data_IF_877843770385
#
_entry.id   IF_877843770385
#
_cell.length_a   1.000
_cell.length_b   1.000
_cell.length_c   1.000
_cell.angle_alpha   90.00
_cell.angle_beta   90.00
_cell.angle_gamma   90.00
#
_symmetry.space_group_name_H-M   'P 1'
#
loop_
_entity.id
_entity.type
_entity.pdbx_description
1 polymer ?
#
# COMPACT_ATOMS: atom_id res chain seq x y z
N UNK A 1 -18.53 3.65 24.40
CA UNK A 1 -17.76 2.66 24.87
C UNK A 1 -17.00 3.23 25.99
N UNK A 2 -16.60 2.31 27.57
CA UNK A 2 -15.61 3.02 28.09
C UNK A 2 -14.17 2.07 27.46
N UNK A 3 -13.15 2.29 27.54
CA UNK A 3 -12.16 2.13 27.45
C UNK A 3 -11.18 2.02 28.89
N UNK A 4 -11.44 0.15 29.44
CA UNK A 4 -10.52 -0.31 30.93
C UNK A 4 -9.47 0.02 30.15
N UNK A 5 -8.44 -0.53 31.40
CA UNK A 5 -7.43 -0.57 31.29
C UNK A 5 -6.96 -2.19 30.43
N UNK A 6 -6.56 -2.56 29.57
CA UNK A 6 -6.20 -3.49 28.70
C UNK A 6 -4.98 -3.92 28.71
N UNK A 7 -4.27 -4.74 28.90
CA UNK A 7 -2.37 -5.00 28.53
C UNK A 7 -2.03 -5.05 27.08
N UNK A 8 -3.08 -4.63 26.24
CA UNK A 8 -2.91 -5.47 24.62
C UNK A 8 -1.67 -4.46 24.25
N UNK A 9 -0.74 -5.00 23.55
CA UNK A 9 -0.01 -3.70 22.63
C UNK A 9 -0.38 -3.83 20.86
N UNK A 10 -1.46 -4.79 20.55
CA UNK A 10 -1.92 -4.30 19.52
C UNK A 10 -3.66 -4.91 19.68
N UNK A 11 -4.66 -3.97 18.68
CA UNK A 11 -6.35 -3.97 18.74
C UNK A 11 -6.45 -3.81 17.47
N UNK A 12 -7.46 -4.91 17.14
CA UNK A 12 -7.40 -5.36 15.58
C UNK A 12 -9.11 -4.65 15.81
N UNK A 13 -10.43 -4.06 14.46
CA UNK A 13 -10.87 -3.94 14.48
C UNK A 13 -11.70 -4.40 13.34
N UNK A 14 -12.63 -4.93 12.84
CA UNK A 14 -13.06 -5.22 11.72
C UNK A 14 -13.84 -4.41 11.95
N UNK A 15 -14.17 -3.62 10.58
CA UNK A 15 -16.07 -2.96 10.15
C UNK A 15 -17.41 -4.12 9.63
N UNK A 16 -18.25 -4.11 10.01
CA UNK A 16 -19.46 -5.00 8.83
C UNK A 16 -19.34 -5.30 7.79
N UNK A 17 -19.46 -3.74 7.10
CA UNK A 17 -19.38 -3.70 5.56
C UNK A 17 -18.33 -2.44 5.37
N UNK A 18 -17.68 -2.31 4.24
CA UNK A 18 -17.25 -1.12 4.15
C UNK A 18 -18.00 0.13 3.64
N UNK A 19 -17.68 1.12 3.64
CA UNK A 19 -18.14 2.81 3.07
C UNK A 19 -19.06 3.03 4.25
N UNK A 20 -20.01 2.26 5.05
CA UNK A 20 -20.63 3.16 6.17
C UNK A 20 -20.17 4.06 6.98
N UNK A 21 -20.72 5.08 7.22
CA UNK A 21 -19.91 5.74 7.03
C UNK A 21 -20.02 5.99 8.85
N UNK A 22 -21.15 5.46 9.41
CA UNK A 22 -20.76 5.54 11.14
C UNK A 22 -20.09 4.59 11.88
N UNK A 23 -19.66 3.60 10.77
CA UNK A 23 -18.70 2.48 11.60
C UNK A 23 -17.35 3.21 11.71
N UNK A 24 -16.26 4.05 10.33
CA UNK A 24 -15.55 4.76 10.30
C UNK A 24 -15.81 6.29 11.59
N UNK A 25 -16.49 6.98 11.63
CA UNK A 25 -17.01 7.75 12.95
C UNK A 25 -16.42 7.28 14.32
N UNK A 26 -17.00 6.10 14.73
CA UNK A 26 -16.96 5.58 15.99
C UNK A 26 -15.48 4.86 16.00
N UNK A 27 -14.98 4.67 15.05
CA UNK A 27 -13.24 4.09 14.64
C UNK A 27 -12.48 5.08 15.48
N UNK A 28 -12.80 6.42 14.58
CA UNK A 28 -11.89 7.43 14.58
C UNK A 28 -11.95 8.31 16.18
N UNK A 29 -13.03 7.96 16.49
CA UNK A 29 -13.80 8.72 18.35
C UNK A 29 -12.75 7.17 19.26
N UNK A 30 -12.88 6.04 18.77
CA UNK A 30 -11.91 5.03 19.49
C UNK A 30 -10.42 4.83 19.31
N UNK A 31 -9.74 5.57 18.33
CA UNK A 31 -8.55 6.02 17.86
C UNK A 31 -8.16 7.18 18.59
N UNK A 32 -8.74 8.32 18.92
CA UNK A 32 -8.30 9.21 19.76
C UNK A 32 -8.01 8.92 21.64
N UNK A 33 -9.50 7.75 22.03
CA UNK A 33 -9.19 7.45 23.02
C UNK A 33 -7.65 6.58 23.32
N UNK A 34 -7.65 5.56 22.54
CA UNK A 34 -6.92 4.64 22.30
C UNK A 34 -5.28 5.53 22.79
N UNK A 35 -4.99 6.76 22.38
CA UNK A 35 -4.20 7.36 22.33
C UNK A 35 -3.66 7.81 24.15
N UNK A 36 -4.42 8.00 24.84
CA UNK A 36 -4.81 7.78 26.33
C UNK A 36 -4.34 6.49 27.19
N UNK A 37 -4.50 5.77 26.14
CA UNK A 37 -3.69 4.32 27.00
C UNK A 37 -2.42 3.87 26.29
N UNK A 38 -1.68 4.67 25.75
CA UNK A 38 -0.39 4.56 25.22
C UNK A 38 -0.53 4.19 23.25
N UNK A 39 -1.39 3.82 23.36
CA UNK A 39 -1.50 3.88 21.56
C UNK A 39 -0.59 4.96 20.58
N UNK A 40 0.43 4.32 19.61
CA UNK A 40 1.06 5.62 18.80
C UNK A 40 0.89 5.11 17.33
N UNK A 41 0.36 4.11 17.09
CA UNK A 41 0.35 3.74 15.58
C UNK A 41 -1.23 3.06 15.50
N UNK A 42 -1.45 3.75 14.36
CA UNK A 42 -3.42 3.87 13.23
C UNK A 42 -2.50 2.84 11.90
N UNK A 43 -2.92 1.63 12.20
CA UNK A 43 -2.81 1.08 10.72
C UNK A 43 -4.33 0.83 9.98
N UNK A 44 -4.57 0.89 8.98
CA UNK A 44 -5.67 1.08 7.99
C UNK A 44 -5.49 -0.17 6.77
N UNK A 45 -6.78 -0.91 6.70
CA UNK A 45 -6.81 -1.60 5.44
C UNK A 45 -6.72 -0.82 4.04
N UNK A 46 -5.90 -0.07 4.22
CA UNK A 46 -5.19 0.42 2.35
C UNK A 46 -3.60 0.45 2.43
N UNK A 47 -3.86 0.65 1.09
CA UNK A 47 -2.67 0.25 0.62
C UNK A 47 -1.19 0.53 1.12
N UNK A 48 -0.27 0.26 1.12
CA UNK A 48 1.32 0.62 2.30
C UNK A 48 1.66 1.96 1.42
N UNK A 49 1.45 2.39 0.50
CA UNK A 49 2.15 3.42 -0.66
C UNK A 49 1.65 4.87 -0.74
N UNK A 50 -0.07 4.48 -0.40
CA UNK A 50 -0.64 5.60 -0.49
C UNK A 50 -0.81 6.32 1.10
N UNK A 51 -0.87 5.18 1.92
CA UNK A 51 -0.58 5.77 3.05
C UNK A 51 0.34 6.55 3.85
N UNK A 52 2.02 5.79 2.78
CA UNK A 52 3.12 6.70 2.73
C UNK A 52 3.19 8.01 2.35
N UNK A 53 2.34 8.57 0.92
CA UNK A 53 1.87 9.40 0.60
C UNK A 53 0.68 10.95 1.37
N UNK A 54 0.33 9.75 2.59
CA UNK A 54 -0.68 10.78 3.47
C UNK A 54 -2.19 10.57 2.96
N UNK A 55 -2.50 9.54 2.34
CA UNK A 55 -4.01 9.42 1.53
C UNK A 55 -4.66 7.95 1.91
N UNK A 56 -5.12 7.43 0.99
CA UNK A 56 -6.00 6.26 1.04
C UNK A 56 -6.29 5.71 -0.36
N UNK A 57 -6.12 3.96 -0.59
CA UNK A 57 -6.71 3.51 -1.89
C UNK A 57 -7.99 3.23 -1.58
N UNK A 58 -8.43 2.16 -2.14
CA UNK A 58 -9.76 1.35 -2.24
C UNK A 58 -10.39 1.99 -2.21
N UNK A 59 -11.04 3.46 -2.57
CA UNK A 59 -12.06 4.53 -2.82
C UNK A 59 -11.87 5.07 -1.57
N UNK A 60 -11.57 4.40 0.37
CA UNK A 60 -11.92 4.93 1.07
C UNK A 60 -11.03 6.51 1.33
N UNK A 61 -10.28 7.16 0.13
CA UNK A 61 -10.43 8.53 0.58
C UNK A 61 -11.72 9.44 0.28
N UNK A 62 -12.66 8.85 0.06
CA UNK A 62 -14.20 8.90 -0.38
C UNK A 62 -15.23 9.35 0.78
N UNK A 63 -14.70 8.40 2.04
CA UNK A 63 -15.15 8.46 3.33
C UNK A 63 -15.10 9.37 3.85
N UNK A 64 -15.84 10.44 4.20
CA UNK A 64 -15.21 11.74 4.67
C UNK A 64 -14.73 11.37 6.18
N UNK A 65 -14.97 10.61 7.03
CA UNK A 65 -14.39 9.99 8.56
C UNK A 65 -13.01 9.82 8.57
N UNK A 66 -12.78 9.26 6.76
CA UNK A 66 -11.20 8.85 6.70
C UNK A 66 -10.40 10.00 6.70
N UNK A 67 -10.96 10.77 6.09
CA UNK A 67 -10.08 12.30 5.31
C UNK A 67 -10.53 13.24 7.38
N UNK A 68 -11.32 13.13 7.90
CA UNK A 68 -10.96 13.95 9.33
C UNK A 68 -9.80 12.95 9.87
N UNK A 69 -9.53 11.37 9.93
CA UNK A 69 -8.80 10.93 10.37
C UNK A 69 -7.22 11.94 10.20
N UNK A 70 -7.18 11.63 9.09
CA UNK A 70 -5.47 12.32 8.39
C UNK A 70 -5.85 13.71 8.69
N UNK A 71 -6.67 14.84 8.87
CA UNK A 71 -6.67 15.87 9.08
C UNK A 71 -6.42 15.68 11.04
N UNK A 72 -7.43 15.61 11.83
CA UNK A 72 -7.09 15.00 13.16
C UNK A 72 -5.42 14.53 13.66
N UNK A 73 -4.73 13.87 13.07
CA UNK A 73 -3.95 13.43 12.97
C UNK A 73 -2.23 14.43 12.83
N UNK A 74 -2.64 15.00 11.81
CA UNK A 74 -2.15 16.69 11.44
C UNK A 74 -1.97 17.16 12.38
N UNK A 75 -3.44 17.76 13.26
CA UNK A 75 -3.11 18.42 13.94
C UNK A 75 -2.90 18.11 15.67
N UNK A 76 -2.98 16.92 15.86
CA UNK A 76 -2.55 16.37 17.18
C UNK A 76 -0.89 16.41 16.98
N UNK A 77 -0.56 15.74 15.88
CA UNK A 77 1.22 15.42 15.98
C UNK A 77 2.02 16.95 15.89
N UNK A 78 1.35 18.23 15.50
CA UNK A 78 1.63 19.47 15.56
C UNK A 78 2.11 19.81 16.77
N UNK A 79 1.41 19.32 18.26
CA UNK A 79 1.99 20.19 19.30
C UNK A 79 2.26 18.59 20.63
N UNK A 80 2.17 17.49 20.13
CA UNK A 80 1.88 16.55 20.62
C UNK A 80 4.12 15.62 21.02
N UNK A 81 4.27 15.73 21.97
CA UNK A 81 5.71 15.28 22.75
C UNK A 81 5.63 13.91 21.72
N UNK A 82 5.16 12.86 22.26
CA UNK A 82 4.86 12.00 21.17
C UNK A 82 3.55 11.86 19.78
N UNK A 83 4.23 11.89 18.98
CA UNK A 83 3.48 11.84 17.37
C UNK A 83 2.78 10.42 17.25
N UNK A 84 1.89 10.56 16.56
CA UNK A 84 1.23 9.25 16.41
C UNK A 84 1.74 9.45 14.64
N UNK A 85 2.06 7.82 14.37
CA UNK A 85 1.86 7.28 12.89
C UNK A 85 0.77 6.77 12.33
N UNK A 86 0.84 6.78 11.03
CA UNK A 86 -0.31 6.15 10.13
C UNK A 86 0.33 4.92 9.30
N UNK A 87 -0.23 4.09 9.10
CA UNK A 87 0.00 3.07 8.26
C UNK A 87 -0.95 2.40 7.48
N UNK A 88 -0.50 2.00 5.95
CA UNK A 88 -1.42 1.08 5.30
C UNK A 88 -0.95 -0.06 5.86
N UNK A 89 -1.41 -1.31 5.36
CA UNK A 89 -0.97 -2.50 5.51
C UNK A 89 -1.70 -3.19 4.41
N UNK A 90 -2.57 -2.82 3.52
CA UNK A 90 -3.08 -3.93 2.33
C UNK A 90 -1.80 -3.72 1.51
N UNK A 91 -2.36 -4.61 0.36
CA UNK A 91 -1.60 -4.63 -0.96
C UNK A 91 -2.17 -3.47 -2.12
N UNK A 92 -1.70 -3.19 -3.03
CA UNK A 92 -2.28 -1.75 -3.93
C UNK A 92 -3.77 -2.84 -5.26
N UNK A 93 -4.28 -3.86 -4.38
CA UNK A 93 -4.91 -4.96 -5.34
C UNK A 93 -6.55 -4.56 -4.60
N UNK A 94 -7.41 -4.68 -5.85
CA UNK A 94 -8.56 -4.61 -5.66
C UNK A 94 -9.27 -6.25 -6.28
N UNK A 95 -10.33 -6.63 -6.12
CA UNK A 95 -10.94 -7.62 -6.54
C UNK A 95 -11.05 -7.49 -7.98
N UNK A 96 -11.43 -5.74 -8.30
CA UNK A 96 -12.14 -5.75 -10.07
C UNK A 96 -10.69 -5.07 -10.67
N UNK A 97 -9.59 -4.28 -9.71
CA UNK A 97 -8.62 -3.58 -10.70
C UNK A 97 -7.01 -3.90 -9.79
N UNK A 98 -6.34 -3.73 -10.66
CA UNK A 98 -4.99 -3.01 -9.91
C UNK A 98 -4.11 -2.27 -10.51
N UNK A 99 -3.48 -0.96 -9.86
CA UNK A 99 -2.91 0.13 -10.48
C UNK A 99 -1.63 -1.30 -11.51
N UNK A 100 -1.22 0.18 -12.38
CA UNK A 100 -0.12 -0.30 -13.21
C UNK A 100 1.14 0.02 -11.88
N UNK A 101 2.10 -1.07 -12.35
CA UNK A 101 3.28 -1.49 -11.43
C UNK A 101 4.11 -0.43 -11.72
N UNK A 102 3.81 0.79 -13.34
CA UNK A 102 4.73 1.52 -13.35
C UNK A 102 5.58 2.28 -12.35
N UNK A 103 4.52 3.05 -11.70
CA UNK A 103 4.68 4.26 -11.25
C UNK A 103 5.85 4.05 -9.56
N UNK A 104 5.11 2.63 -9.01
CA UNK A 104 6.01 2.24 -7.94
C UNK A 104 7.42 2.02 -8.37
N UNK A 105 7.58 1.01 -10.23
CA UNK A 105 9.20 0.75 -10.18
C UNK A 105 9.99 2.01 -10.27
N UNK A 106 9.44 3.27 -11.24
CA UNK A 106 10.02 4.65 -12.14
C UNK A 106 10.27 5.18 -10.34
N UNK A 107 9.52 5.20 -9.39
CA UNK A 107 10.02 5.74 -7.71
C UNK A 107 11.42 5.24 -7.28
N UNK A 108 11.07 3.73 -7.45
CA UNK A 108 12.37 2.94 -7.25
C UNK A 108 13.80 3.29 -7.86
N UNK A 109 13.77 3.19 -9.24
CA UNK A 109 14.74 3.57 -10.42
C UNK A 109 15.27 5.00 -9.50
N UNK A 110 14.35 5.86 -9.62
CA UNK A 110 14.50 7.63 -9.32
C UNK A 110 15.46 7.32 -8.50
N UNK A 111 15.24 6.67 -6.83
CA UNK A 111 15.54 6.35 -5.93
C UNK A 111 17.18 5.92 -5.99
N UNK A 112 16.93 4.93 -6.76
CA UNK A 112 18.67 4.12 -6.89
C UNK A 112 20.07 5.40 -8.11
N UNK A 113 18.94 5.98 -8.71
CA UNK A 113 20.11 7.19 -9.58
C UNK A 113 20.08 6.38 -10.61
N UNK A 114 19.39 5.44 -10.91
CA UNK A 114 19.65 4.50 -12.36
C UNK A 114 18.95 4.58 -13.41
N UNK A 115 19.72 4.80 -14.73
CA UNK A 115 19.19 5.20 -16.25
C UNK A 115 18.28 3.72 -16.50
N UNK A 116 17.61 3.38 -16.31
CA UNK A 116 16.64 2.09 -17.04
C UNK A 116 15.37 2.48 -17.40
N UNK A 117 14.61 2.10 -18.90
CA UNK A 117 13.52 2.38 -18.53
C UNK A 117 12.65 1.34 -17.76
N UNK A 118 11.36 1.96 -17.65
CA UNK A 118 10.19 1.02 -16.63
C UNK A 118 9.24 0.69 -18.12
N UNK A 119 9.60 0.06 -18.85
CA UNK A 119 8.56 -0.25 -20.19
C UNK A 119 7.22 -1.05 -19.73
N UNK A 120 6.48 -0.48 -18.82
CA UNK A 120 4.90 -0.91 -18.52
C UNK A 120 3.81 -1.21 -19.26
N UNK A 121 4.24 -0.25 -20.55
CA UNK A 121 3.46 -0.31 -21.72
C UNK A 121 1.87 0.70 -21.07
N UNK A 122 0.99 0.65 -21.69
CA UNK A 122 -0.28 1.71 -21.13
C UNK A 122 -0.65 1.15 -20.09
N UNK A 123 -0.90 2.37 -19.09
CA UNK A 123 -1.12 1.90 -17.77
C UNK A 123 -2.53 1.76 -17.99
N UNK A 124 -3.61 1.88 -18.61
CA UNK A 124 -4.85 1.31 -18.56
C UNK A 124 -4.98 -0.09 -18.74
N UNK A 125 -3.97 -1.19 -19.67
CA UNK A 125 -3.78 -2.30 -19.67
C UNK A 125 -3.78 -3.24 -18.16
N UNK A 126 -3.25 -2.56 -17.24
CA UNK A 126 -3.18 -3.01 -15.89
C UNK A 126 -4.41 -2.48 -15.35
N UNK A 127 -4.81 -1.67 -15.33
CA UNK A 127 -6.06 -1.28 -14.16
C UNK A 127 -7.35 -2.16 -14.76
N UNK A 128 -7.47 -2.06 -16.35
CA UNK A 128 -9.08 -2.50 -16.34
C UNK A 128 -9.61 -4.23 -15.56
N UNK A 129 -10.66 -4.01 -15.27
CA UNK A 129 -10.69 -5.33 -14.82
C UNK A 129 -10.86 -6.95 -15.66
N UNK A 130 -10.51 -6.71 -16.42
CA UNK A 130 -10.84 -7.82 -17.32
C UNK A 130 -8.89 -8.39 -17.31
N UNK A 131 -7.97 -7.59 -16.87
CA UNK A 131 -6.55 -7.40 -16.67
C UNK A 131 -6.44 -8.76 -15.28
N UNK A 132 -7.51 -8.27 -14.36
CA UNK A 132 -7.30 -9.22 -13.18
C UNK A 132 -9.00 -10.67 -13.68
N UNK A 133 -9.97 -10.34 -14.05
CA UNK A 133 -10.54 -11.71 -14.09
C UNK A 133 -10.78 -12.58 -15.22
N UNK A 134 -10.07 -12.39 -16.10
CA UNK A 134 -9.55 -12.85 -17.79
C UNK A 134 -8.20 -13.13 -17.62
N UNK A 135 -8.11 -14.81 -17.82
CA UNK A 135 -6.64 -14.97 -18.00
C UNK A 135 -6.16 -14.96 -19.10
N UNK A 136 -6.78 -14.51 -19.97
CA UNK A 136 -6.62 -14.53 -21.61
C UNK A 136 -6.29 -12.70 -21.74
N UNK A 137 -7.08 -11.88 -21.08
CA UNK A 137 -6.88 -10.99 -21.70
C UNK A 137 -5.66 -10.21 -20.15
N UNK A 138 -5.09 -10.97 -19.06
CA UNK A 138 -4.73 -10.70 -18.24
C UNK A 138 -2.66 -10.59 -18.54
N UNK A 139 -2.24 -8.92 -18.64
CA UNK A 139 -0.96 -8.37 -19.07
C UNK A 139 0.24 -9.81 -18.06
N UNK A 140 0.02 -10.33 -17.64
CA UNK A 140 1.22 -10.87 -16.56
C UNK A 140 1.75 -12.16 -17.02
N UNK A 141 1.28 -12.90 -17.78
CA UNK A 141 1.77 -13.83 -18.86
C UNK A 141 2.33 -13.60 -20.02
N UNK A 142 2.51 -12.55 -20.22
CA UNK A 142 3.26 -12.22 -21.64
C UNK A 142 5.04 -11.78 -21.43
N UNK A 143 5.26 -11.50 -22.70
CA UNK A 143 7.15 -11.30 -22.37
C UNK A 143 7.08 -10.22 -21.74
N UNK A 144 6.69 -8.77 -22.07
CA UNK A 144 7.26 -7.05 -21.36
C UNK A 144 6.70 -7.56 -20.20
N UNK A 145 5.63 -8.26 -19.51
CA UNK A 145 5.49 -8.22 -18.06
C UNK A 145 6.17 -9.30 -17.40
N UNK A 146 6.90 -10.75 -18.19
CA UNK A 146 7.88 -11.04 -17.37
C UNK A 146 9.06 -10.54 -17.26
N UNK A 147 9.93 -9.58 -18.24
CA UNK A 147 10.97 -8.90 -18.41
C UNK A 147 10.70 -7.63 -17.27
N UNK A 148 10.00 -7.40 -16.74
CA UNK A 148 9.63 -6.22 -16.06
C UNK A 148 9.45 -6.67 -14.56
N UNK A 149 9.57 -8.35 -14.79
CA UNK A 149 9.36 -8.70 -13.53
C UNK A 149 10.96 -8.80 -12.66
N UNK A 150 11.72 -9.04 -13.54
CA UNK A 150 13.10 -9.38 -14.13
C UNK A 150 13.95 -7.68 -13.38
N UNK A 151 13.32 -6.90 -14.31
CA UNK A 151 13.43 -5.66 -13.44
C UNK A 151 13.51 -5.24 -12.00
N UNK A 152 12.36 -5.82 -12.08
CA UNK A 152 11.80 -5.70 -10.60
C UNK A 152 12.31 -6.32 -9.34
N UNK A 153 12.68 -7.33 -9.75
CA UNK A 153 13.26 -8.29 -9.24
C UNK A 153 15.07 -7.70 -8.41
N UNK A 154 15.41 -7.30 -9.90
CA UNK A 154 17.01 -6.33 -9.72
C UNK A 154 17.14 -5.22 -9.19
N UNK A 155 15.48 -4.65 -9.27
CA UNK A 155 15.63 -3.33 -8.41
C UNK A 155 15.02 -3.24 -7.00
N UNK A 156 14.87 -4.31 -6.48
CA UNK A 156 14.39 -5.20 -4.96
C UNK A 156 16.13 -5.38 -4.63
N UNK A 157 16.45 -5.96 -5.29
CA UNK A 157 17.94 -6.54 -4.92
C UNK A 157 19.14 -5.32 -5.20
N UNK A 158 19.21 -4.80 -5.44
CA UNK A 158 20.06 -3.31 -5.54
C UNK A 158 20.44 -2.75 -4.39
N UNK A 159 18.52 -2.35 -4.44
CA UNK A 159 18.11 -1.68 -3.32
C UNK A 159 18.91 -2.24 -1.71
N UNK A 160 18.30 -3.88 -1.93
CA UNK A 160 18.95 -4.17 -0.46
C UNK A 160 20.25 -4.38 -0.39
N UNK A 161 21.18 -4.45 -1.53
CA UNK A 161 22.45 -4.80 -1.66
C UNK A 161 23.24 -3.50 -0.87
N UNK A 162 22.45 -2.33 -1.85
CA UNK A 162 23.37 -0.87 -1.39
C UNK A 162 22.82 -0.15 -0.32
N UNK A 163 21.78 -1.48 0.72
CA UNK A 163 21.47 0.02 2.00
C UNK A 163 22.22 0.44 2.73
N UNK A 164 23.10 -0.02 3.23
CA UNK A 164 24.07 0.96 4.02
C UNK A 164 24.64 2.08 3.46
N UNK A 165 24.74 2.29 1.85
CA UNK A 165 25.16 3.38 1.16
C UNK A 165 23.91 4.16 1.12
N UNK A 166 22.44 3.75 1.32
CA UNK A 166 21.78 4.77 0.64
C UNK A 166 21.37 5.26 1.67
N UNK A 167 20.91 4.48 3.01
CA UNK A 167 21.07 5.23 4.34
C UNK A 167 21.53 6.52 4.68
N UNK A 168 23.00 6.04 4.68
CA UNK A 168 24.07 7.26 4.95
C UNK A 168 23.67 8.39 3.94
N UNK A 169 23.10 8.29 2.98
CA UNK A 169 23.61 9.04 1.13
C UNK A 169 22.05 9.99 1.91
N UNK A 170 20.92 9.17 2.07
CA UNK A 170 19.59 9.92 2.16
C UNK A 170 18.81 9.86 3.52
N UNK A 171 18.28 8.93 3.94
CA UNK A 171 17.83 7.82 5.24
C UNK A 171 17.57 7.05 5.82
N UNK A 172 17.02 6.55 6.29
CA UNK A 172 16.72 5.13 6.94
C UNK A 172 15.02 5.43 6.35
N UNK A 173 14.42 6.52 6.33
CA UNK A 173 12.99 6.37 6.25
C UNK A 173 12.97 6.78 4.49
N UNK A 174 13.59 7.00 3.83
CA UNK A 174 13.91 7.32 1.94
C UNK A 174 13.73 5.70 1.39
N UNK A 175 14.84 5.07 2.29
CA UNK A 175 14.95 3.91 1.76
C UNK A 175 13.95 2.82 2.26
N UNK A 176 12.91 3.16 3.55
CA UNK A 176 12.21 2.08 3.48
C UNK A 176 10.90 2.60 2.93
N UNK A 177 10.81 3.66 2.53
CA UNK A 177 9.92 4.25 0.92
C UNK A 177 9.99 3.63 0.03
N UNK A 178 11.42 3.78 -0.32
CA UNK A 178 11.67 2.93 -2.01
C UNK A 178 11.40 1.71 -1.27
N UNK A 179 11.84 0.63 -0.49
CA UNK A 179 11.23 -0.32 -0.30
C UNK A 179 10.03 -0.74 -0.47
N UNK A 180 8.80 0.12 0.04
CA UNK A 180 7.65 -0.15 0.17
C UNK A 180 7.15 -0.08 -1.48
N UNK A 181 7.73 1.03 -1.79
CA UNK A 181 7.37 0.79 -3.76
C UNK A 181 7.85 -0.05 -4.34
N UNK A 182 9.14 -0.45 -3.99
CA UNK A 182 9.54 -2.22 -5.02
C UNK A 182 8.97 -3.15 -4.49
N UNK A 183 8.46 -3.59 -3.24
CA UNK A 183 7.73 -4.32 -2.74
C UNK A 183 6.00 -4.24 -3.58
N UNK A 184 5.57 -3.48 -3.74
CA UNK A 184 4.24 -2.51 -4.13
C UNK A 184 4.62 -3.52 -5.75
N UNK A 185 5.34 -2.83 -6.41
CA UNK A 185 5.63 -2.96 -7.50
C UNK A 185 5.62 -4.22 -8.31
N UNK A 186 6.36 -4.82 -7.30
CA UNK A 186 7.35 -6.46 -7.70
C UNK A 186 5.41 -6.92 -7.50
N UNK A 187 5.03 -7.34 -6.36
CA UNK A 187 3.98 -7.90 -5.96
C UNK A 187 2.75 -7.27 -7.20
N UNK A 188 2.39 -6.44 -7.47
CA UNK A 188 1.56 -6.49 -8.40
C UNK A 188 1.69 -7.02 -9.68
N UNK A 189 2.64 -6.95 -10.27
CA UNK A 189 3.28 -8.11 -11.22
C UNK A 189 3.14 -9.22 -11.25
N UNK A 190 3.38 -9.73 -9.83
CA UNK A 190 3.04 -11.43 -9.46
C UNK A 190 1.43 -11.74 -9.58
N UNK A 191 0.95 -10.80 -9.10
CA UNK A 191 -0.54 -10.82 -9.22
C UNK A 191 -1.26 -10.74 -10.65
N UNK A 192 -0.99 -9.91 -11.39
CA UNK A 192 -1.53 -10.27 -12.95
C UNK A 192 -0.62 -11.93 -12.82
N UNK A 193 0.36 -11.96 -12.62
CA UNK A 193 1.07 -13.37 -13.19
C UNK A 193 -0.15 -14.38 -12.37
N UNK A 194 -0.21 -14.21 -11.87
CA UNK A 194 -1.36 -15.05 -11.32
C UNK A 194 -2.62 -15.26 -11.63
N UNK A 195 -3.05 -14.04 -11.62
CA UNK A 195 -4.26 -13.56 -12.88
C UNK A 195 -4.30 -14.18 -14.23
N UNK A 196 -3.61 -14.04 -15.00
CA UNK A 196 -2.92 -15.11 -15.97
C UNK A 196 -3.16 -16.20 -16.33
N UNK A 197 -3.33 -16.88 -14.98
CA UNK A 197 -3.53 -18.18 -14.99
C UNK A 197 -4.80 -18.96 -15.10
N UNK A 198 -5.45 -19.40 -16.11
CA UNK A 198 -6.52 -20.37 -16.10
C UNK A 198 -7.14 -21.17 -14.83
N UNK A 199 -7.92 -20.25 -13.98
CA UNK A 199 -8.43 -20.83 -12.52
C UNK A 199 -9.00 -22.64 -13.37
N UNK A 200 -9.04 -23.35 -12.36
CA UNK A 200 -9.24 -24.65 -11.96
C UNK A 200 -10.55 -24.68 -12.20
N UNK A 201 -11.22 -25.52 -13.08
CA UNK A 201 -13.01 -24.74 -13.63
C UNK A 201 -13.83 -25.79 -12.65
N UNK A 202 -13.06 -26.54 -12.09
CA UNK A 202 -13.77 -27.69 -10.84
C UNK A 202 -14.42 -26.72 -9.87
N UNK A 203 -13.64 -25.59 -9.18
CA UNK A 203 -13.65 -25.40 -7.79
C UNK A 203 -14.62 -24.22 -7.62
N UNK A 204 -15.90 -23.80 -8.56
CA UNK A 204 -17.09 -23.26 -8.99
C UNK A 204 -18.28 -23.34 -8.09
#
# INVERSE_FOLDING_TARGET
MDVTDFTAELLAFGEPTHFEPAFARIRNELFARLTAHGFRSIALETDRVAALDGGFSHGFGEVRANRQLLEWLREYNETAAEPLSFHGFDAPTEMFSAPSPRRYLEHVRDYLGLDVDVEAGDDERWSRSEAILDPAESPGATLEARELRILADDLLTALHADAPRLIAATSRAAWDRARIHATAGLDLLRYHAASARPGDRDTR
#
